data_IF_455300099300
#
_entry.id   IF_455300099300
#
_cell.length_a   1.000
_cell.length_b   1.000
_cell.length_c   1.000
_cell.angle_alpha   90.00
_cell.angle_beta   90.00
_cell.angle_gamma   90.00
#
_symmetry.space_group_name_H-M   'P 1'
#
loop_
_entity.id
_entity.type
_entity.pdbx_description
1 polymer ?
#
# COMPACT_ATOMS: atom_id res chain seq x y z
N UNK A 1 -44.61 40.05 5.34
CA UNK A 1 -44.56 38.96 4.34
C UNK A 1 -42.65 39.48 4.21
N UNK A 2 -41.76 38.40 5.27
CA UNK A 2 -40.77 38.42 5.09
C UNK A 2 -39.76 38.16 3.25
N UNK A 3 -39.16 39.68 2.71
CA UNK A 3 -38.43 39.06 1.45
C UNK A 3 -38.18 37.55 1.40
N UNK A 4 -37.81 37.32 0.23
CA UNK A 4 -37.45 35.81 -0.43
C UNK A 4 -36.28 35.09 0.00
N UNK A 5 -35.32 36.86 -0.26
CA UNK A 5 -33.77 37.00 -0.15
C UNK A 5 -33.55 36.83 1.51
N UNK A 6 -34.48 37.46 2.43
CA UNK A 6 -33.78 37.59 3.92
C UNK A 6 -34.16 35.64 3.92
N UNK A 7 -34.98 35.24 3.71
CA UNK A 7 -35.36 33.91 4.01
C UNK A 7 -34.03 32.99 3.28
N UNK A 8 -33.62 33.37 2.30
CA UNK A 8 -32.28 32.26 1.89
C UNK A 8 -30.95 32.51 2.22
N UNK A 9 -30.95 34.06 2.95
CA UNK A 9 -29.21 34.48 3.52
C UNK A 9 -29.85 33.96 5.17
N UNK A 10 -30.68 33.58 5.58
CA UNK A 10 -30.94 33.45 6.59
C UNK A 10 -30.44 31.57 6.56
N UNK A 11 -30.61 30.50 5.69
CA UNK A 11 -30.15 29.42 5.44
C UNK A 11 -28.84 29.42 5.04
N UNK A 12 -28.16 30.67 4.10
CA UNK A 12 -27.13 30.20 3.53
C UNK A 12 -26.22 30.44 4.62
N UNK A 13 -25.79 31.22 5.87
CA UNK A 13 -25.03 31.25 6.61
C UNK A 13 -24.51 30.26 8.10
N UNK A 14 -25.66 29.33 8.24
CA UNK A 14 -25.52 28.08 8.76
C UNK A 14 -24.85 27.55 7.70
N UNK A 15 -25.66 27.01 6.73
CA UNK A 15 -24.45 26.00 5.86
C UNK A 15 -23.36 26.56 5.34
N UNK A 16 -22.82 27.78 5.23
CA UNK A 16 -21.65 28.22 5.30
C UNK A 16 -20.38 27.95 6.46
N UNK A 17 -21.28 28.79 7.51
CA UNK A 17 -20.56 28.35 8.57
C UNK A 17 -20.45 26.38 9.29
N UNK A 18 -21.37 26.28 8.88
CA UNK A 18 -20.80 24.58 8.89
C UNK A 18 -19.95 24.12 7.86
N UNK A 19 -19.94 24.57 6.82
CA UNK A 19 -18.94 24.46 5.64
C UNK A 19 -17.29 24.30 6.05
N UNK A 20 -17.25 25.88 6.36
CA UNK A 20 -16.16 26.16 6.84
C UNK A 20 -15.65 26.08 8.07
N UNK A 21 -16.30 25.22 9.25
CA UNK A 21 -16.16 24.64 10.22
C UNK A 21 -15.54 22.84 9.95
N UNK A 22 -16.29 22.44 9.35
CA UNK A 22 -15.63 21.12 8.82
C UNK A 22 -14.33 21.24 7.81
N UNK A 23 -14.36 22.16 6.87
CA UNK A 23 -13.32 22.39 5.97
C UNK A 23 -11.97 22.87 7.20
N UNK A 24 -12.23 23.66 8.19
CA UNK A 24 -11.19 24.13 8.90
C UNK A 24 -10.60 22.92 9.82
N UNK A 25 -11.47 22.07 10.80
CA UNK A 25 -10.74 20.88 11.20
C UNK A 25 -10.39 20.10 10.30
N UNK A 26 -10.74 19.50 9.13
CA UNK A 26 -10.25 18.96 8.06
C UNK A 26 -8.61 19.26 7.82
N UNK A 27 -8.95 20.56 7.37
CA UNK A 27 -7.20 21.23 7.38
C UNK A 27 -6.19 20.87 8.27
N UNK A 28 -6.54 21.11 9.56
CA UNK A 28 -6.59 20.93 10.89
C UNK A 28 -5.83 19.52 10.74
N UNK A 29 -6.45 18.76 11.44
CA UNK A 29 -5.86 17.47 11.15
C UNK A 29 -5.20 17.15 9.80
N UNK A 30 -5.04 17.11 8.64
CA UNK A 30 -4.19 17.64 7.30
C UNK A 30 -2.77 17.98 7.64
N UNK A 31 -3.06 19.08 8.06
CA UNK A 31 -2.02 19.83 8.81
C UNK A 31 -1.05 18.56 9.65
N UNK A 32 -1.51 18.82 10.77
CA UNK A 32 -1.16 17.77 11.72
C UNK A 32 -0.67 16.07 10.99
N UNK A 33 -0.90 15.94 10.71
CA UNK A 33 -1.41 14.25 9.47
C UNK A 33 0.35 14.48 9.01
N UNK A 34 0.50 15.51 7.95
CA UNK A 34 1.66 16.09 7.56
C UNK A 34 2.82 16.43 7.94
N UNK A 35 2.44 16.96 9.22
CA UNK A 35 3.58 17.26 9.83
C UNK A 35 4.35 15.88 10.83
N UNK A 36 3.92 15.05 10.49
CA UNK A 36 4.52 13.34 10.79
C UNK A 36 5.21 12.93 9.59
N UNK A 37 6.18 12.16 10.17
CA UNK A 37 6.65 11.28 8.96
C UNK A 37 5.68 10.15 8.79
N UNK A 38 5.24 9.87 9.96
CA UNK A 38 4.28 8.76 9.74
C UNK A 38 2.65 8.39 8.92
N UNK A 39 2.07 9.94 9.11
CA UNK A 39 1.25 10.50 8.65
C UNK A 39 1.42 10.96 7.20
N UNK A 40 2.52 11.34 6.51
CA UNK A 40 3.38 11.37 5.28
C UNK A 40 3.39 10.24 4.59
N UNK A 41 3.97 9.42 5.45
CA UNK A 41 4.30 7.86 4.85
C UNK A 41 2.80 6.94 4.67
N UNK A 42 1.60 7.16 5.77
CA UNK A 42 0.85 6.48 5.49
C UNK A 42 -0.13 6.90 4.29
N UNK A 43 -0.31 8.22 4.08
CA UNK A 43 -0.87 8.88 3.26
C UNK A 43 -0.58 8.68 2.03
N UNK A 44 1.28 8.69 1.40
CA UNK A 44 2.02 7.99 -0.08
C UNK A 44 1.95 6.90 0.02
N UNK A 45 1.60 6.00 1.03
CA UNK A 45 1.15 4.65 0.51
C UNK A 45 -0.66 4.29 0.27
N UNK A 46 -1.34 5.05 0.63
CA UNK A 46 -2.61 4.66 0.19
C UNK A 46 -2.85 5.20 -0.89
N UNK A 47 -2.35 6.52 -0.90
CA UNK A 47 -2.47 7.34 -2.22
C UNK A 47 -1.63 6.29 -3.30
N UNK A 48 -0.56 5.77 -3.21
CA UNK A 48 0.00 5.05 -4.76
C UNK A 48 -0.80 3.47 -4.71
N UNK A 49 -1.06 2.85 -3.84
CA UNK A 49 -2.13 2.04 -4.16
C UNK A 49 -3.41 2.11 -4.55
N UNK A 50 -3.99 3.23 -3.97
CA UNK A 50 -5.72 3.86 -4.34
C UNK A 50 -5.04 3.84 -6.26
N UNK A 51 -3.86 4.71 -6.69
CA UNK A 51 -3.99 5.30 -7.88
C UNK A 51 -3.57 4.38 -9.27
N UNK A 52 -2.59 3.14 -8.77
CA UNK A 52 -2.22 1.86 -9.05
C UNK A 52 -3.97 1.21 -9.18
N UNK A 53 -4.68 0.79 -8.23
CA UNK A 53 -5.84 0.25 -8.10
C UNK A 53 -6.55 1.11 -9.57
N UNK A 54 -6.80 2.33 -9.46
CA UNK A 54 -7.45 3.14 -10.36
C UNK A 54 -7.54 3.19 -11.89
N UNK A 55 -5.59 2.69 -11.75
CA UNK A 55 -4.80 2.59 -13.17
C UNK A 55 -5.44 1.63 -13.71
N UNK A 56 -5.43 0.48 -13.23
CA UNK A 56 -5.85 -1.17 -13.79
C UNK A 56 -7.24 -0.80 -13.90
N UNK A 57 -8.10 -0.27 -12.83
CA UNK A 57 -9.33 0.20 -13.92
C UNK A 57 -9.66 0.73 -15.16
N UNK A 58 -8.66 1.58 -15.15
CA UNK A 58 -9.02 2.46 -16.38
C UNK A 58 -8.60 1.96 -17.59
N UNK A 59 -7.55 0.83 -17.29
CA UNK A 59 -6.69 0.36 -18.18
C UNK A 59 -7.07 -0.62 -19.02
N UNK A 60 -8.46 -1.43 -17.59
CA UNK A 60 -9.32 -2.79 -18.11
C UNK A 60 -10.38 -1.98 -19.35
N UNK A 61 -11.48 -0.83 -18.59
CA UNK A 61 -11.77 -0.15 -19.61
C UNK A 61 -11.65 0.15 -20.41
N UNK A 62 -10.49 0.96 -21.06
CA UNK A 62 -9.84 1.14 -22.31
C UNK A 62 -9.21 0.50 -23.08
N UNK A 63 -8.69 -1.22 -22.75
CA UNK A 63 -8.98 -2.48 -23.37
C UNK A 63 -10.41 -2.99 -23.92
N UNK A 64 -11.23 -2.64 -23.33
CA UNK A 64 -12.49 -2.95 -23.26
C UNK A 64 -13.09 -2.24 -24.32
N UNK A 65 -12.44 -1.04 -24.45
CA UNK A 65 -13.55 -0.04 -25.90
C UNK A 65 -12.57 -0.29 -26.77
N UNK A 66 -11.14 -0.54 -26.59
CA UNK A 66 -10.56 -1.03 -28.17
C UNK A 66 -10.83 -2.25 -28.39
N UNK A 67 -11.17 -3.20 -27.78
CA UNK A 67 -11.60 -4.49 -28.13
C UNK A 67 -13.06 -4.33 -28.92
N UNK A 68 -13.83 -3.48 -28.39
CA UNK A 68 -15.64 -3.40 -28.63
C UNK A 68 -15.26 -3.01 -30.12
N UNK A 69 -14.09 -1.82 -30.42
CA UNK A 69 -13.88 -0.95 -31.71
C UNK A 69 -13.13 -1.75 -32.68
N UNK A 70 -12.51 -2.46 -32.39
CA UNK A 70 -11.85 -3.63 -33.27
C UNK A 70 -12.78 -4.44 -33.99
N UNK A 71 -13.61 -5.05 -32.81
CA UNK A 71 -14.43 -5.80 -33.43
C UNK A 71 -15.82 -5.20 -34.41
N UNK A 72 -15.73 -3.83 -34.09
CA UNK A 72 -16.99 -3.43 -34.97
C UNK A 72 -16.83 -3.28 -36.41
N UNK A 73 -15.00 -2.78 -36.47
CA UNK A 73 -14.23 -2.74 -37.20
C UNK A 73 -14.07 -4.00 -38.55
N UNK A 74 -13.85 -4.93 -37.33
CA UNK A 74 -13.90 -6.44 -37.99
C UNK A 74 -14.85 -6.90 -38.50
N UNK A 75 -16.30 -6.45 -38.22
CA UNK A 75 -17.55 -6.96 -38.58
C UNK A 75 -17.70 -6.13 -39.93
N UNK A 76 -18.34 -4.89 -39.89
CA UNK A 76 -18.48 -3.91 -40.81
C UNK A 76 -16.81 -5.00 -42.15
N UNK A 77 -15.90 -4.65 -42.05
CA UNK A 77 -15.61 -5.42 -42.78
C UNK A 77 -15.60 -6.41 -43.30
N UNK A 78 -16.03 -7.56 -42.77
CA UNK A 78 -16.58 -8.91 -43.16
C UNK A 78 -17.70 -8.78 -43.99
N UNK A 79 -18.81 -7.73 -43.89
CA UNK A 79 -20.14 -7.83 -44.95
C UNK A 79 -19.85 -7.10 -46.18
N UNK A 80 -18.33 -6.66 -46.10
CA UNK A 80 -17.88 -5.86 -47.47
C UNK A 80 -17.03 -6.60 -48.11
N UNK A 81 -16.37 -7.24 -47.93
CA UNK A 81 -14.76 -8.36 -48.19
C UNK A 81 -15.73 -9.60 -49.00
N UNK A 82 -14.68 -10.00 -49.74
CA UNK A 82 -15.49 -11.02 -50.60
C UNK A 82 -14.48 -12.51 -49.92
N UNK A 83 -15.38 -13.67 -50.35
CA UNK A 83 -14.44 -14.55 -49.74
C UNK A 83 -13.00 -14.62 -50.20
N UNK A 84 -12.24 -15.01 -49.31
CA UNK A 84 -10.51 -14.85 -49.53
C UNK A 84 -9.78 -13.53 -49.30
N UNK A 85 -10.43 -12.74 -49.48
CA UNK A 85 -9.90 -10.86 -49.32
C UNK A 85 -9.22 -11.07 -47.64
N UNK A 86 -8.07 -10.65 -47.67
CA UNK A 86 -7.46 -10.70 -46.14
C UNK A 86 -7.83 -8.90 -46.20
N UNK A 87 -8.25 -8.25 -44.92
CA UNK A 87 -8.16 -6.63 -44.60
C UNK A 87 -6.85 -6.48 -43.64
N UNK A 88 -6.24 -5.93 -43.63
CA UNK A 88 -5.17 -5.55 -42.24
C UNK A 88 -5.24 -3.88 -42.53
N UNK A 89 -5.78 -3.50 -41.79
CA UNK A 89 -6.24 -2.26 -41.38
C UNK A 89 -5.30 -1.97 -39.72
N UNK A 90 -4.43 -0.89 -40.20
CA UNK A 90 -3.86 -0.11 -38.98
C UNK A 90 -4.77 0.91 -38.38
N UNK A 91 -5.19 0.42 -37.46
CA UNK A 91 -6.40 1.73 -36.78
C UNK A 91 -5.39 2.81 -35.74
N UNK A 92 -5.15 3.86 -36.18
CA UNK A 92 -4.83 4.41 -35.09
C UNK A 92 -5.20 4.49 -33.96
N UNK A 93 -4.69 4.50 -32.64
CA UNK A 93 -5.15 4.25 -31.81
C UNK A 93 -6.42 5.71 -31.80
N UNK A 94 -7.63 5.60 -31.32
CA UNK A 94 -8.14 6.92 -31.44
C UNK A 94 -7.98 7.64 -29.93
N UNK A 95 -7.36 9.21 -30.15
CA UNK A 95 -7.43 9.77 -28.95
C UNK A 95 -8.72 9.86 -27.84
N UNK A 96 -8.98 8.93 -27.16
CA UNK A 96 -9.61 9.12 -25.88
C UNK A 96 -9.16 9.57 -25.20
N UNK A 97 -10.27 10.56 -24.48
CA UNK A 97 -9.65 11.31 -23.38
C UNK A 97 -9.33 10.13 -22.08
N UNK A 98 -10.18 9.08 -22.05
CA UNK A 98 -10.05 7.58 -21.52
C UNK A 98 -8.19 7.61 -21.40
N UNK A 99 -7.65 7.63 -22.29
CA UNK A 99 -5.66 6.89 -22.62
C UNK A 99 -5.52 8.19 -21.95
N UNK A 100 -5.57 9.33 -22.02
CA UNK A 100 -4.75 10.64 -21.23
C UNK A 100 -5.18 10.33 -19.90
N UNK A 101 -6.25 9.72 -19.12
CA UNK A 101 -6.80 9.48 -18.05
C UNK A 101 -5.69 8.56 -17.61
N UNK A 102 -5.75 7.37 -18.27
CA UNK A 102 -4.47 6.16 -17.47
C UNK A 102 -2.97 6.65 -17.79
N UNK A 103 -2.68 7.44 -18.71
CA UNK A 103 -1.71 8.39 -18.68
C UNK A 103 -1.23 8.88 -17.46
N UNK A 104 -2.22 9.64 -17.18
CA UNK A 104 -2.23 10.59 -16.01
C UNK A 104 -2.45 9.57 -14.78
N UNK A 105 -3.19 9.32 -14.44
CA UNK A 105 -3.28 8.37 -13.52
C UNK A 105 -1.88 7.84 -12.98
N UNK A 106 -1.14 7.12 -13.87
CA UNK A 106 0.20 6.21 -13.61
C UNK A 106 1.18 6.87 -13.60
N UNK A 107 0.93 8.54 -14.14
CA UNK A 107 2.14 9.53 -13.94
C UNK A 107 1.86 9.64 -12.50
N UNK A 108 1.08 10.38 -11.96
CA UNK A 108 0.42 10.39 -10.76
C UNK A 108 1.07 9.23 -9.63
N UNK A 109 0.93 8.30 -10.00
CA UNK A 109 0.90 6.73 -9.17
C UNK A 109 2.51 6.95 -9.15
N UNK A 110 3.78 6.97 -10.47
CA UNK A 110 4.77 6.94 -9.78
C UNK A 110 5.40 8.07 -9.08
N UNK A 111 5.06 9.35 -9.74
CA UNK A 111 5.23 10.28 -8.59
C UNK A 111 5.37 10.30 -7.26
N UNK A 112 4.27 9.58 -7.01
CA UNK A 112 3.74 9.16 -5.63
C UNK A 112 4.84 7.95 -4.56
N UNK A 113 4.74 7.56 -5.98
CA UNK A 113 5.83 6.09 -5.64
C UNK A 113 7.18 6.07 -5.45
N UNK A 114 7.83 7.40 -6.28
CA UNK A 114 9.53 8.18 -6.03
C UNK A 114 9.48 8.76 -4.65
N UNK A 115 8.12 9.69 -4.54
CA UNK A 115 8.44 10.25 -3.23
C UNK A 115 8.01 8.94 -1.89
N UNK A 116 7.56 8.05 -1.84
CA UNK A 116 7.52 7.31 -1.16
C UNK A 116 8.58 6.14 -0.77
N UNK A 117 9.19 5.92 -1.73
CA UNK A 117 10.77 4.99 -2.00
C UNK A 117 11.91 6.06 -1.55
N UNK A 118 12.02 7.23 -2.05
CA UNK A 118 12.89 8.26 -1.34
C UNK A 118 12.64 8.18 0.02
N UNK A 119 11.81 8.70 1.26
CA UNK A 119 11.16 8.32 2.32
C UNK A 119 12.04 7.08 3.16
N UNK A 120 11.83 5.78 2.66
CA UNK A 120 12.55 4.69 2.72
C UNK A 120 13.84 4.33 2.79
N UNK A 121 14.38 5.51 2.01
CA UNK A 121 15.80 5.39 2.11
C UNK A 121 16.72 5.30 3.83
N UNK A 122 16.27 5.80 4.91
CA UNK A 122 16.06 6.16 5.77
C UNK A 122 15.73 5.25 6.64
N UNK A 123 15.25 3.87 5.91
CA UNK A 123 14.49 2.66 6.96
C UNK A 123 15.52 1.49 7.67
N UNK A 124 16.93 1.81 7.16
CA UNK A 124 17.67 1.47 7.76
C UNK A 124 17.89 1.44 9.32
N UNK A 125 17.61 2.87 9.38
CA UNK A 125 17.55 3.25 11.01
C UNK A 125 16.33 2.50 11.75
N UNK A 126 15.38 2.29 11.58
CA UNK A 126 13.96 1.22 11.84
C UNK A 126 14.31 0.23 11.64
N UNK A 127 15.32 -0.37 11.17
CA UNK A 127 15.33 -1.61 11.21
C UNK A 127 16.44 -1.86 12.32
N UNK A 128 17.17 -0.58 12.93
CA UNK A 128 18.66 -1.30 14.12
C UNK A 128 17.59 -0.91 15.44
N UNK A 129 16.76 0.20 14.93
CA UNK A 129 16.13 0.82 15.98
C UNK A 129 15.17 -0.36 16.59
N UNK A 130 14.37 -1.31 15.87
CA UNK A 130 13.78 -2.37 15.55
C UNK A 130 14.41 -4.09 16.50
N UNK A 131 15.79 -3.75 15.71
CA UNK A 131 17.01 -5.23 16.27
C UNK A 131 17.35 -4.66 17.60
N UNK A 132 17.76 -3.30 18.02
CA UNK A 132 18.19 -2.94 19.21
C UNK A 132 16.45 -3.52 20.37
N UNK A 133 15.73 -3.15 20.24
CA UNK A 133 14.37 -3.40 21.09
C UNK A 133 14.33 -5.03 20.87
N UNK A 134 14.81 -5.70 20.47
CA UNK A 134 14.25 -7.38 20.05
C UNK A 134 15.77 -7.62 21.27
N UNK A 135 16.77 -7.52 21.40
CA UNK A 135 17.63 -7.74 21.84
C UNK A 135 17.69 -7.15 22.76
N UNK A 136 17.36 -5.89 23.41
CA UNK A 136 17.21 -5.22 24.77
C UNK A 136 16.32 -6.55 25.31
N UNK A 137 14.62 -6.43 24.86
CA UNK A 137 13.89 -7.43 25.02
C UNK A 137 14.53 -8.98 25.49
N UNK A 138 14.73 -9.28 27.14
CA UNK A 138 15.27 -10.70 27.04
C UNK A 138 14.09 -11.79 27.31
N UNK A 139 12.88 -11.52 27.06
CA UNK A 139 12.00 -12.74 27.37
C UNK A 139 11.03 -13.07 25.98
N UNK A 140 11.29 -13.97 24.68
CA UNK A 140 10.42 -13.98 24.00
C UNK A 140 10.46 -15.85 24.17
N UNK A 141 9.40 -16.45 23.69
CA UNK A 141 9.13 -18.12 23.11
C UNK A 141 10.70 -18.13 21.98
N UNK A 142 11.39 -19.29 21.97
CA UNK A 142 12.57 -19.25 21.01
C UNK A 142 12.26 -19.49 19.63
N UNK A 143 11.10 -19.99 19.26
CA UNK A 143 10.27 -19.91 18.02
C UNK A 143 10.03 -18.45 17.88
N UNK A 144 9.40 -17.89 18.24
CA UNK A 144 9.02 -16.23 18.11
C UNK A 144 10.43 -15.51 17.92
N UNK A 145 11.46 -15.77 18.78
CA UNK A 145 12.96 -14.82 18.52
C UNK A 145 13.17 -15.27 17.53
N UNK A 146 13.14 -16.41 17.03
CA UNK A 146 14.01 -16.82 15.61
C UNK A 146 13.25 -16.19 14.37
N UNK A 147 12.02 -16.48 14.57
CA UNK A 147 10.99 -15.55 12.94
C UNK A 147 11.25 -14.27 13.26
N UNK A 148 11.28 -13.38 15.10
CA UNK A 148 11.70 -12.15 14.75
C UNK A 148 13.04 -11.50 13.73
N UNK A 149 14.18 -12.61 14.41
CA UNK A 149 15.38 -12.26 14.05
C UNK A 149 15.66 -12.61 12.71
N UNK A 150 14.50 -13.55 11.95
CA UNK A 150 14.93 -13.50 10.29
C UNK A 150 14.19 -12.53 9.80
N UNK A 151 13.04 -12.21 10.20
CA UNK A 151 12.46 -10.52 9.53
C UNK A 151 13.28 -9.61 9.91
N UNK A 152 13.87 -9.36 11.10
CA UNK A 152 14.72 -8.25 10.89
C UNK A 152 16.00 -8.43 9.42
N UNK A 153 16.22 -9.54 9.37
CA UNK A 153 17.56 -9.78 8.37
C UNK A 153 17.00 -9.86 6.82
N UNK A 154 15.54 -10.24 6.88
CA UNK A 154 14.81 -10.03 5.33
C UNK A 154 14.80 -8.50 4.81
N UNK A 155 14.31 -8.52 6.11
CA UNK A 155 14.23 -6.46 6.24
C UNK A 155 15.26 -5.69 5.72
N UNK A 156 16.55 -5.91 6.50
CA UNK A 156 17.18 -5.03 6.87
C UNK A 156 18.17 -5.38 4.76
N UNK A 157 18.31 -6.67 4.22
CA UNK A 157 18.08 -7.11 2.97
C UNK A 157 17.79 -6.53 2.12
N UNK A 158 16.01 -6.34 2.23
CA UNK A 158 15.24 -5.64 1.12
C UNK A 158 15.70 -4.14 1.47
N UNK A 159 15.93 -3.66 2.51
CA UNK A 159 15.87 -1.87 2.38
C UNK A 159 17.32 -1.69 1.43
N UNK A 160 18.44 -2.46 1.86
CA UNK A 160 20.16 -2.39 1.27
C UNK A 160 20.03 -2.31 -0.43
N UNK A 161 18.95 -3.39 -0.34
CA UNK A 161 18.53 -3.62 -2.11
C UNK A 161 17.47 -2.82 -2.71
N UNK A 162 16.46 -2.21 -1.96
CA UNK A 162 15.52 -1.11 -2.11
C UNK A 162 16.44 0.10 -2.57
N UNK A 163 17.10 0.61 -1.79
CA UNK A 163 17.94 1.57 -1.70
C UNK A 163 18.89 1.73 -2.85
N UNK A 164 19.91 0.77 -3.44
CA UNK A 164 20.52 0.39 -4.48
C UNK A 164 19.92 0.35 -6.03
N UNK A 165 18.70 0.00 -6.02
CA UNK A 165 17.88 0.00 -6.77
C UNK A 165 17.49 1.08 -7.40
N UNK A 166 16.93 1.75 -6.05
CA UNK A 166 16.55 3.52 -6.45
C UNK A 166 17.67 4.47 -6.91
N UNK A 167 18.62 4.04 -6.15
CA UNK A 167 19.93 4.90 -7.05
C UNK A 167 20.30 5.16 -7.85
N UNK A 168 20.02 3.47 -8.64
CA UNK A 168 20.24 3.00 -9.58
C UNK A 168 19.68 4.07 -10.83
N UNK A 169 18.11 3.80 -10.38
CA UNK A 169 16.76 4.64 -11.18
C UNK A 169 17.39 5.83 -11.23
N UNK A 170 17.66 6.64 -10.52
CA UNK A 170 18.20 8.39 -10.36
C UNK A 170 19.01 8.35 -10.83
N UNK A 171 20.10 7.46 -11.51
CA UNK A 171 21.11 8.05 -11.97
C UNK A 171 22.10 8.11 -11.08
N UNK A 172 22.04 8.13 -9.65
CA UNK A 172 23.71 8.06 -8.78
C UNK A 172 24.39 7.46 -8.56
N UNK A 173 24.08 6.26 -8.57
CA UNK A 173 24.81 5.24 -8.82
C UNK A 173 24.84 4.96 -10.42
N UNK A 174 25.84 5.27 -10.94
CA UNK A 174 26.56 5.34 -12.56
C UNK A 174 27.04 3.89 -13.11
N UNK A 175 27.17 3.87 -14.15
CA UNK A 175 27.67 2.49 -14.65
C UNK A 175 26.93 1.20 -15.03
N UNK A 176 27.62 0.61 -16.62
CA UNK A 176 27.00 -0.79 -17.07
C UNK A 176 26.31 -1.63 -16.24
N UNK A 177 27.59 -2.30 -15.50
CA UNK A 177 27.39 -2.95 -13.96
C UNK A 177 26.57 -2.79 -13.36
N UNK A 178 26.07 -1.69 -13.02
CA UNK A 178 24.83 -1.16 -12.14
C UNK A 178 23.24 -1.17 -12.99
N UNK A 179 23.50 -0.49 -14.18
CA UNK A 179 22.31 -0.41 -14.35
C UNK A 179 21.85 -1.42 -14.82
N UNK A 180 22.48 -2.66 -15.45
CA UNK A 180 22.18 -4.21 -15.78
C UNK A 180 21.66 -4.92 -14.62
N UNK A 181 22.03 -4.62 -13.22
CA UNK A 181 21.72 -5.09 -12.60
C UNK A 181 20.68 -4.51 -11.50
N UNK A 182 20.44 -3.32 -11.69
CA UNK A 182 18.82 -2.47 -11.39
C UNK A 182 17.80 -3.67 -11.32
N UNK A 183 17.18 -4.50 -12.26
CA UNK A 183 16.16 -5.26 -12.48
C UNK A 183 16.42 -6.10 -11.13
N UNK A 184 17.07 -7.19 -11.25
CA UNK A 184 17.50 -8.11 -9.97
C UNK A 184 17.85 -7.25 -8.92
N UNK A 185 18.16 -6.42 -8.54
CA UNK A 185 17.90 -5.54 -7.29
C UNK A 185 16.45 -5.68 -6.72
N UNK A 186 15.34 -4.78 -7.81
CA UNK A 186 14.10 -4.41 -7.36
C UNK A 186 13.19 -5.94 -6.83
N UNK A 187 13.58 -7.05 -8.06
CA UNK A 187 13.14 -8.46 -7.76
C UNK A 187 13.51 -9.27 -6.54
N UNK A 188 15.06 -9.41 -6.08
CA UNK A 188 15.43 -9.60 -5.20
C UNK A 188 15.15 -8.90 -3.73
N UNK A 189 14.59 -7.49 -3.29
CA UNK A 189 13.70 -7.00 -2.69
C UNK A 189 12.76 -7.48 -2.57
N UNK A 190 11.70 -7.48 -3.44
CA UNK A 190 10.51 -8.04 -3.53
C UNK A 190 10.42 -9.25 -2.95
N UNK A 191 11.24 -10.55 -3.04
CA UNK A 191 11.77 -11.44 -2.68
C UNK A 191 11.34 -11.27 -0.98
N UNK A 192 12.58 -10.29 -0.31
CA UNK A 192 12.86 -10.63 0.92
C UNK A 192 11.84 -9.50 1.09
N UNK A 193 11.11 -8.85 1.02
CA UNK A 193 9.79 -8.15 1.46
C UNK A 193 8.85 -8.95 1.74
N UNK A 194 8.67 -9.90 0.69
CA UNK A 194 7.74 -11.22 0.69
C UNK A 194 8.24 -12.39 1.49
N UNK A 195 9.18 -12.51 1.91
CA UNK A 195 9.92 -13.41 3.17
C UNK A 195 9.51 -12.20 4.82
N UNK A 196 9.49 -11.35 4.85
CA UNK A 196 9.24 -10.53 5.35
C UNK A 196 7.88 -10.60 6.10
N UNK A 197 7.10 -10.70 4.95
CA UNK A 197 5.44 -10.93 4.82
C UNK A 197 5.50 -12.20 5.70
N UNK A 198 5.32 -13.29 5.02
CA UNK A 198 5.75 -14.34 5.16
C UNK A 198 5.66 -14.79 7.01
N UNK A 199 7.08 -14.38 6.71
CA UNK A 199 7.73 -14.57 8.43
C UNK A 199 6.83 -13.72 9.98
N UNK A 200 6.28 -13.29 9.16
CA UNK A 200 5.26 -12.06 9.98
C UNK A 200 4.01 -13.11 9.86
N UNK A 201 3.56 -13.37 9.30
CA UNK A 201 2.41 -14.55 9.18
C UNK A 201 2.42 -15.63 10.13
N UNK A 202 3.53 -16.45 9.95
CA UNK A 202 4.14 -17.38 10.46
C UNK A 202 4.50 -16.61 12.58
N UNK A 203 4.66 -15.87 12.69
CA UNK A 203 4.83 -15.31 13.76
C UNK A 203 3.84 -15.22 14.47
N UNK A 204 2.35 -14.21 13.57
CA UNK A 204 1.14 -14.16 13.97
C UNK A 204 0.60 -15.74 14.46
N UNK A 205 0.44 -16.61 13.61
CA UNK A 205 0.46 -18.15 13.97
C UNK A 205 0.76 -18.59 14.99
N UNK A 206 1.75 -18.65 15.64
CA UNK A 206 2.55 -18.92 16.65
C UNK A 206 2.08 -17.99 17.64
N UNK A 207 1.70 -16.96 17.99
CA UNK A 207 1.00 -15.74 18.82
C UNK A 207 -0.05 -16.70 18.55
N UNK A 208 -1.27 -16.68 18.01
CA UNK A 208 -2.40 -17.90 17.87
C UNK A 208 -2.41 -18.53 19.11
N UNK A 209 -1.32 -19.78 18.55
CA UNK A 209 -1.21 -20.68 18.84
C UNK A 209 -0.61 -21.02 20.28
N UNK A 210 -0.21 -20.43 20.80
CA UNK A 210 -0.37 -19.30 22.53
C UNK A 210 -1.32 -18.87 22.63
N UNK A 211 -2.30 -18.94 22.47
CA UNK A 211 -3.82 -18.26 22.79
C UNK A 211 -3.56 -16.90 23.55
N UNK A 212 -2.81 -15.84 22.65
CA UNK A 212 -2.01 -14.33 22.99
C UNK A 212 -1.98 -14.79 24.06
N UNK A 213 -1.35 -15.92 24.94
CA UNK A 213 -0.17 -15.52 26.08
C UNK A 213 0.80 -14.76 26.53
N UNK A 214 0.55 -13.83 27.07
CA UNK A 214 1.52 -13.36 27.78
C UNK A 214 2.81 -13.36 28.42
N UNK A 215 3.15 -14.46 29.05
CA UNK A 215 4.74 -14.56 29.14
C UNK A 215 5.62 -15.07 28.30
N UNK A 216 5.15 -14.78 26.90
CA UNK A 216 5.78 -14.71 25.36
C UNK A 216 6.61 -13.61 24.62
N UNK A 217 6.10 -12.67 25.42
CA UNK A 217 6.03 -11.35 24.85
C UNK A 217 5.32 -10.32 25.06
N UNK A 218 4.39 -10.77 26.34
CA UNK A 218 3.06 -9.70 26.75
C UNK A 218 3.30 -10.31 28.20
N UNK A 219 2.68 -8.95 28.95
CA UNK A 219 3.81 -8.47 30.16
C UNK A 219 3.36 -9.17 31.48
N UNK A 220 3.88 -10.32 31.79
CA UNK A 220 3.16 -11.05 33.50
C UNK A 220 2.84 -10.26 34.65
N UNK A 221 1.26 -10.49 34.86
CA UNK A 221 0.80 -9.65 35.81
C UNK A 221 1.10 -10.78 37.26
N UNK A 222 1.60 -10.41 37.73
CA UNK A 222 2.24 -11.10 39.34
C UNK A 222 0.73 -11.67 39.86
N UNK A 223 0.76 -12.52 40.29
CA UNK A 223 -0.63 -13.44 40.47
C UNK A 223 -1.21 -13.02 41.97
N UNK A 224 -0.72 -11.89 42.61
CA UNK A 224 -1.23 -12.00 43.71
C UNK A 224 -2.40 -10.18 43.83
N UNK A 225 -2.26 -9.39 42.70
CA UNK A 225 -3.40 -8.12 42.70
C UNK A 225 -3.46 -7.35 41.48
N UNK A 226 -4.81 -7.81 40.07
CA UNK A 226 -5.10 -7.13 39.79
C UNK A 226 -6.99 -7.74 39.02
N UNK A 227 -7.82 -7.01 39.30
CA UNK A 227 -8.82 -7.59 38.91
C UNK A 227 -8.86 -8.67 37.27
N UNK A 228 -10.07 -9.49 37.82
CA UNK A 228 -10.46 -10.23 36.36
C UNK A 228 -11.20 -9.63 35.24
N UNK A 229 -11.70 -8.37 35.30
CA UNK A 229 -11.70 -7.51 34.47
C UNK A 229 -10.74 -7.04 34.12
N UNK A 230 -9.74 -6.61 33.95
CA UNK A 230 -8.24 -5.64 33.78
C UNK A 230 -7.63 -6.89 32.18
N UNK A 231 -7.64 -8.21 32.83
CA UNK A 231 -7.00 -9.20 32.14
C UNK A 231 -7.82 -9.38 30.45
N UNK A 232 -9.22 -9.13 31.18
CA UNK A 232 -10.67 -9.55 29.84
C UNK A 232 -10.32 -8.23 29.30
N UNK A 233 -10.11 -6.87 29.30
CA UNK A 233 -9.55 -5.72 28.39
C UNK A 233 -8.14 -6.39 27.82
N UNK A 234 -7.04 -6.52 28.18
CA UNK A 234 -5.95 -6.61 28.00
C UNK A 234 -5.84 -7.58 26.59
N UNK A 235 -6.71 -8.89 26.96
CA UNK A 235 -6.86 -9.77 25.94
C UNK A 235 -7.57 -9.70 25.08
N UNK A 236 -8.94 -8.36 24.72
CA UNK A 236 -9.54 -7.89 23.73
C UNK A 236 -8.66 -6.91 22.89
N UNK A 237 -7.77 -6.14 23.61
CA UNK A 237 -6.91 -5.67 23.03
C UNK A 237 -5.63 -6.44 22.28
N UNK A 238 -5.53 -7.49 22.95
CA UNK A 238 -4.21 -8.03 21.78
C UNK A 238 -4.84 -8.52 20.96
N UNK A 239 -6.20 -9.08 20.95
CA UNK A 239 -6.53 -9.90 19.88
C UNK A 239 -6.73 -9.18 18.71
N UNK A 240 -7.29 -7.47 19.03
CA UNK A 240 -7.61 -6.74 18.37
C UNK A 240 -6.53 -6.03 17.31
N UNK A 241 -5.27 -6.39 17.80
CA UNK A 241 -4.02 -5.64 17.65
C UNK A 241 -3.68 -7.24 16.77
N UNK A 242 -3.77 -8.31 16.87
CA UNK A 242 -3.09 -9.61 16.30
C UNK A 242 -4.01 -9.29 15.19
N UNK A 243 -5.62 -9.22 15.14
CA UNK A 243 -6.59 -9.03 13.38
C UNK A 243 -6.35 -7.81 12.98
N UNK A 244 -5.85 -6.64 13.23
CA UNK A 244 -5.17 -5.91 12.58
C UNK A 244 -3.49 -6.30 12.26
N UNK A 245 -2.47 -7.02 12.43
CA UNK A 245 -1.79 -7.21 11.77
C UNK A 245 -1.84 -8.21 10.99
N UNK A 246 -2.99 -8.94 11.32
CA UNK A 246 -2.63 -10.20 10.16
C UNK A 246 -3.32 -9.17 9.35
N UNK A 247 -4.48 -8.61 9.36
CA UNK A 247 -5.03 -7.44 7.79
C UNK A 247 -4.33 -6.91 7.11
N UNK A 248 -2.93 -6.14 7.63
CA UNK A 248 -1.62 -5.39 7.14
C UNK A 248 -0.94 -6.30 6.78
N UNK A 249 -0.83 -7.44 6.98
CA UNK A 249 -0.12 -8.55 6.00
C UNK A 249 -0.25 -9.21 5.26
N UNK A 250 -1.68 -9.56 4.96
CA UNK A 250 -2.57 -10.42 4.36
C UNK A 250 -2.44 -9.08 2.77
N UNK A 251 -2.80 -7.40 3.59
CA UNK A 251 -2.98 -7.16 1.89
C UNK A 251 -1.65 -6.47 1.45
N UNK A 252 -0.68 -7.06 2.15
CA UNK A 252 1.03 -6.57 1.65
C UNK A 252 1.27 -8.23 0.80
N UNK A 253 0.40 -9.25 1.01
CA UNK A 253 1.34 -10.78 0.38
C UNK A 253 0.95 -10.29 -1.35
N UNK A 254 -0.28 -9.78 -1.69
CA UNK A 254 -0.34 -10.16 -3.64
C UNK A 254 0.87 -8.99 -3.59
N UNK A 255 1.22 -7.70 -3.53
CA UNK A 255 2.12 -7.04 -4.04
C UNK A 255 3.33 -7.29 -3.74
N UNK A 256 3.72 -7.76 -2.52
CA UNK A 256 5.04 -8.44 -2.42
C UNK A 256 5.22 -9.73 -3.54
N UNK A 257 4.30 -10.36 -3.45
CA UNK A 257 3.98 -11.82 -4.19
C UNK A 257 4.70 -10.91 -5.82
N UNK A 258 3.70 -10.20 -6.31
CA UNK A 258 3.76 -9.63 -7.75
C UNK A 258 5.12 -9.20 -7.90
N UNK A 259 5.81 -8.19 -7.19
CA UNK A 259 7.12 -7.85 -7.31
C UNK A 259 8.39 -8.58 -7.33
N UNK A 260 8.40 -10.27 -6.73
CA UNK A 260 9.10 -11.04 -7.25
C UNK A 260 9.23 -11.40 -7.73
N UNK A 261 8.72 -11.17 -9.08
CA UNK A 261 8.42 -11.53 -10.31
C UNK A 261 9.47 -10.54 -11.51
N UNK A 262 10.34 -11.19 -12.23
CA UNK A 262 11.28 -10.10 -13.02
C UNK A 262 10.40 -9.72 -14.35
N UNK A 263 9.12 -10.44 -14.90
CA UNK A 263 8.48 -10.07 -15.83
C UNK A 263 7.21 -9.89 -14.88
N UNK A 264 6.82 -8.81 -14.83
CA UNK A 264 5.18 -8.31 -13.79
C UNK A 264 3.98 -9.08 -14.36
N UNK A 265 3.85 -9.32 -16.27
CA UNK A 265 2.94 -9.79 -16.82
C UNK A 265 2.62 -11.16 -16.59
N UNK A 266 3.95 -11.86 -16.34
CA UNK A 266 3.74 -13.39 -15.69
C UNK A 266 3.82 -13.70 -14.47
N UNK A 267 3.39 -12.71 -13.45
CA UNK A 267 2.64 -12.92 -12.12
C UNK A 267 1.54 -12.80 -11.97
N UNK A 268 0.71 -14.17 -11.58
CA UNK A 268 -0.47 -14.51 -11.40
C UNK A 268 -1.62 -13.38 -10.61
N UNK A 269 -0.79 -12.88 -9.96
CA UNK A 269 -1.20 -11.49 -9.48
C UNK A 269 -1.32 -10.24 -10.41
N UNK A 270 -2.75 -9.62 -10.47
CA UNK A 270 -3.00 -8.32 -11.33
C UNK A 270 -2.80 -7.15 -11.02
N UNK A 271 -1.97 -6.20 -11.38
CA UNK A 271 -1.90 -5.31 -10.83
C UNK A 271 -3.32 -4.52 -10.07
N UNK A 272 -4.27 -4.57 -10.90
CA UNK A 272 -5.41 -4.82 -9.66
C UNK A 272 -5.50 -5.24 -8.84
N UNK A 273 -5.14 -6.16 -8.30
CA UNK A 273 -5.13 -6.83 -7.00
C UNK A 273 -3.56 -6.37 -6.00
N UNK A 274 -2.77 -5.98 -6.98
CA UNK A 274 -1.52 -5.29 -5.93
C UNK A 274 -2.53 -3.87 -5.68
N UNK A 275 -3.01 -2.67 -6.04
CA UNK A 275 -3.64 -1.90 -5.99
C UNK A 275 -4.41 -1.22 -5.08
N UNK A 276 -5.42 -2.93 -4.69
CA UNK A 276 -6.85 -3.20 -3.90
C UNK A 276 -6.27 -3.74 -2.54
N UNK A 277 -4.92 -4.79 -2.38
CA UNK A 277 -4.65 -5.43 -1.42
C UNK A 277 -3.75 -4.54 -0.82
N UNK A 278 -2.64 -3.77 -1.06
CA UNK A 278 -1.87 -2.78 -0.92
C UNK A 278 -2.76 -1.59 -0.39
N UNK A 279 -3.87 -1.59 -0.52
CA UNK A 279 -4.40 -0.07 -0.21
C UNK A 279 -5.06 -0.53 0.77
N UNK A 280 -5.32 -1.66 1.48
CA UNK A 280 -5.43 -2.18 2.81
C UNK A 280 -4.45 -1.69 4.28
N UNK A 281 -3.77 -1.98 4.36
CA UNK A 281 -2.47 -1.46 4.68
C UNK A 281 -2.31 -0.44 4.76
N UNK A 282 -2.54 0.47 3.61
CA UNK A 282 -2.29 1.95 3.60
C UNK A 282 -3.46 2.92 4.48
N UNK A 283 -5.17 2.62 4.25
CA UNK A 283 -5.98 2.98 5.15
C UNK A 283 -6.34 2.66 6.34
N UNK A 284 -5.07 1.60 6.90
CA UNK A 284 -5.34 1.06 8.30
C UNK A 284 -4.41 2.13 8.76
N UNK A 285 -3.20 1.86 8.40
CA UNK A 285 -2.23 3.23 8.95
C UNK A 285 -2.51 4.65 9.25
N UNK A 286 -2.96 4.94 7.61
CA UNK A 286 -3.84 6.30 7.56
C UNK A 286 -4.65 6.08 8.77
N UNK A 287 -5.83 5.63 8.67
CA UNK A 287 -6.59 5.60 10.08
C UNK A 287 -6.01 6.08 11.32
N UNK A 288 -4.91 5.28 11.69
CA UNK A 288 -4.58 5.40 13.09
C UNK A 288 -3.65 6.72 13.04
N UNK A 289 -3.06 6.72 12.49
CA UNK A 289 -2.23 8.36 12.03
C UNK A 289 -3.34 9.67 12.10
N UNK A 290 -3.96 9.54 11.28
CA UNK A 290 -5.47 10.37 11.50
C UNK A 290 -6.19 10.69 12.98
N UNK A 291 -6.53 9.33 13.75
CA UNK A 291 -6.32 9.31 15.28
C UNK A 291 -5.35 10.07 15.91
N UNK A 292 -4.66 10.12 15.46
CA UNK A 292 -3.28 10.48 16.61
C UNK A 292 -3.24 12.34 15.78
N UNK A 293 -4.03 12.21 15.31
CA UNK A 293 -4.19 14.17 15.20
C UNK A 293 -5.35 14.46 15.68
N UNK A 294 -5.99 14.10 16.46
CA UNK A 294 -7.96 14.40 16.84
C UNK A 294 -7.30 14.76 18.21
#
# INVERSE_FOLDING_TARGET
MASPTRALMNNLKPFLASTTHRTDIILSHTSRLLSTTSGVNSLLTTLFFTLTFLHAQLTRLLSARYESLALSIASRASETLLPGETLIATIQPPHLTLASWCAAVKAAGDTVEDGWILMRLFGLFGVYSGARKVYVEGKRDPVIKSLVWAKILARAGFQVLENGAFLVRRGVLRGEKWTARERGLWVWSGRLWLADTVLELLRLARVRQLKYNEDFGAEEVDEDEKDKKDFSIQSRALEKRWWRSLYINLGWLPPTFHLSFYDEERSPVSEGWVGFSGMVPGLIALQDAWRETA
#
